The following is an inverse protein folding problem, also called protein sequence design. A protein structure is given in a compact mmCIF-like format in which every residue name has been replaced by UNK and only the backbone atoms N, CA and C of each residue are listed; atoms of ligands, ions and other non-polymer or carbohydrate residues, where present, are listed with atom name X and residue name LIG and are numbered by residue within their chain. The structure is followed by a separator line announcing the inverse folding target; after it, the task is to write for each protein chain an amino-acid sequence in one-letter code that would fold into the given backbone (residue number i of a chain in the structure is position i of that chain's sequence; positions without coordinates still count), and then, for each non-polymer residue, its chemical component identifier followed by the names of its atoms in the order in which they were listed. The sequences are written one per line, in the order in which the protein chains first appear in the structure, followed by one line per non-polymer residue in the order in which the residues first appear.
data_IF_327099412618
#
_entry.id   IF_327099412618
#
_cell.length_a   1.000
_cell.length_b   1.000
_cell.length_c   1.000
_cell.angle_alpha   90.00
_cell.angle_beta   90.00
_cell.angle_gamma   90.00
#
_symmetry.space_group_name_H-M   'P 1'
#
loop_
_entity.id
_entity.type
_entity.pdbx_description
1 polymer ?
#
# COMPACT_ATOMS: atom_id res chain seq x y z
N UNK A 1 7.53 0.94 19.53
CA UNK A 1 6.10 -0.55 19.02
C UNK A 1 5.10 -0.03 18.29
N UNK A 2 4.74 -0.32 17.28
CA UNK A 2 3.81 0.10 16.31
C UNK A 2 2.56 -0.66 16.59
N UNK A 3 1.79 -0.16 17.98
CA UNK A 3 0.64 -0.79 18.22
C UNK A 3 -0.66 -0.26 18.54
N UNK A 4 -0.11 0.94 18.21
CA UNK A 4 -1.67 1.97 18.20
C UNK A 4 -3.01 1.76 17.10
N UNK A 5 -4.17 2.18 16.96
CA UNK A 5 -5.38 1.96 16.80
C UNK A 5 -5.43 2.43 15.52
N UNK A 6 -4.95 3.28 15.00
CA UNK A 6 -4.88 3.48 13.55
C UNK A 6 -3.38 3.16 12.91
N UNK A 7 -3.52 3.14 11.63
CA UNK A 7 -2.29 2.82 10.68
C UNK A 7 -2.21 3.53 9.63
N UNK A 8 -1.42 4.08 9.44
CA UNK A 8 -1.41 5.13 7.98
C UNK A 8 -0.05 4.28 7.25
N UNK A 9 -0.47 4.04 5.97
CA UNK A 9 0.42 3.88 4.78
C UNK A 9 0.34 5.18 3.72
N UNK A 10 2.05 4.77 3.73
CA UNK A 10 2.07 5.71 2.84
C UNK A 10 3.37 5.99 1.98
N UNK A 11 3.78 6.76 1.02
CA UNK A 11 5.44 6.84 0.36
C UNK A 11 5.56 8.28 0.12
N UNK A 12 6.74 8.39 -0.20
CA UNK A 12 7.46 9.36 -0.52
C UNK A 12 8.55 9.37 -1.23
N UNK A 13 9.66 10.25 -2.00
CA UNK A 13 11.09 10.27 -2.51
C UNK A 13 11.70 10.19 -1.15
N UNK A 14 12.90 9.43 -1.37
CA UNK A 14 13.80 9.47 -0.16
C UNK A 14 14.52 11.02 0.32
N UNK A 15 14.32 10.91 1.68
CA UNK A 15 15.07 12.38 2.09
C UNK A 15 13.83 13.57 1.88
N UNK A 16 12.36 13.58 1.49
CA UNK A 16 11.62 14.18 1.22
C UNK A 16 10.46 13.68 2.72
N UNK A 17 9.97 14.88 3.05
CA UNK A 17 9.00 15.86 4.29
C UNK A 17 7.83 15.62 3.43
N UNK A 18 7.32 15.35 2.01
CA UNK A 18 6.03 15.46 1.72
C UNK A 18 5.95 13.89 1.28
N UNK A 19 5.08 13.20 1.23
CA UNK A 19 3.91 12.01 1.15
C UNK A 19 3.75 12.34 -0.61
N UNK A 20 3.74 11.54 -1.43
CA UNK A 20 3.72 11.20 -2.90
C UNK A 20 1.70 10.38 -2.54
N UNK A 21 1.61 9.56 -1.38
CA UNK A 21 0.63 9.17 -1.54
C UNK A 21 0.82 8.68 0.09
N UNK A 22 -1.21 8.97 0.27
CA UNK A 22 -1.54 8.66 1.96
C UNK A 22 -2.81 8.01 2.53
N UNK A 23 -3.02 6.82 2.95
CA UNK A 23 -4.15 6.63 3.44
C UNK A 23 -4.00 6.19 4.60
N UNK A 24 -5.31 6.31 5.65
CA UNK A 24 -5.36 6.23 7.22
C UNK A 24 -6.61 5.03 6.96
N UNK A 25 -6.31 4.13 8.17
CA UNK A 25 -7.30 3.54 8.33
C UNK A 25 -7.09 2.74 10.03
N UNK A 26 -8.61 1.99 10.47
CA UNK A 26 -8.03 1.43 11.63
C UNK A 26 -7.31 0.24 10.82
N UNK A 27 -5.95 -0.05 12.73
CA UNK A 27 -5.37 -1.19 12.09
C UNK A 27 -5.66 -2.54 11.53
N UNK A 28 -7.09 -2.84 12.20
CA UNK A 28 -7.79 -4.05 11.21
C UNK A 28 -8.06 -4.37 10.20
N UNK A 29 -8.40 -2.92 9.74
CA UNK A 29 -9.11 -2.19 8.23
C UNK A 29 -7.79 -2.80 7.54
N UNK A 30 -6.86 -1.90 7.87
CA UNK A 30 -5.54 -1.83 6.98
C UNK A 30 -4.72 -3.22 6.83
N UNK A 31 -4.95 -3.93 7.90
CA UNK A 31 -4.40 -5.70 8.33
C UNK A 31 -5.06 -6.53 7.78
N UNK A 32 -6.51 -5.99 7.21
CA UNK A 32 -7.37 -7.24 6.39
C UNK A 32 -6.38 -8.14 5.66
N UNK A 33 -6.93 -9.49 5.89
CA UNK A 33 -6.12 -10.26 5.26
C UNK A 33 -7.11 -10.75 3.80
N UNK A 34 -5.78 -10.42 2.73
CA UNK A 34 -6.65 -10.83 1.36
C UNK A 34 -5.98 -12.11 0.75
N UNK A 35 -4.98 -12.67 1.76
CA UNK A 35 -4.10 -13.23 1.22
C UNK A 35 -3.30 -13.30 -0.18
N UNK A 36 -2.98 -14.04 -1.02
CA UNK A 36 -2.83 -13.98 -2.45
C UNK A 36 -3.85 -13.90 -3.52
N UNK A 37 -5.10 -13.95 -3.20
CA UNK A 37 -5.95 -13.06 -4.21
C UNK A 37 -5.23 -12.53 -4.54
N UNK A 38 -6.05 -12.03 -6.47
CA UNK A 38 -5.43 -11.11 -7.24
C UNK A 38 -5.83 -9.92 -6.94
N UNK A 39 -7.50 -9.81 -6.78
CA UNK A 39 -8.40 -8.89 -7.35
C UNK A 39 -9.00 -8.86 -5.54
N UNK A 40 -8.65 -8.98 -4.25
CA UNK A 40 -9.22 -8.92 -3.56
C UNK A 40 -8.99 -7.75 -2.76
N UNK A 41 -9.91 -6.69 -2.04
CA UNK A 41 -9.81 -5.28 -1.39
C UNK A 41 -10.84 -5.58 -0.43
N UNK A 42 -10.60 -4.88 0.58
CA UNK A 42 -10.84 -4.82 2.18
C UNK A 42 -11.39 -3.33 1.89
N UNK A 43 -13.03 -2.98 1.60
CA UNK A 43 -13.32 -1.72 1.53
C UNK A 43 -13.33 -0.89 3.34
N UNK A 44 -12.52 -0.05 3.60
CA UNK A 44 -13.03 0.72 4.96
C UNK A 44 -12.51 2.13 4.73
N UNK A 45 -13.39 3.43 5.28
CA UNK A 45 -13.07 4.56 5.23
C UNK A 45 -12.73 5.33 4.08
N UNK A 46 -13.72 4.40 2.93
CA UNK A 46 -13.33 5.29 1.78
C UNK A 46 -12.08 4.55 0.62
N UNK A 47 -11.30 3.87 1.69
CA UNK A 47 -9.72 2.88 1.13
C UNK A 47 -10.29 1.74 0.66
N UNK A 48 -9.45 0.94 -0.62
CA UNK A 48 -9.62 -0.35 -0.94
C UNK A 48 -8.21 -0.72 -0.04
N UNK A 49 -8.46 -1.52 0.84
CA UNK A 49 -6.88 -1.81 1.40
C UNK A 49 -7.16 -3.43 0.86
N UNK A 50 -5.76 -4.17 1.24
CA UNK A 50 -5.15 -5.27 0.42
C UNK A 50 -3.52 -5.42 1.64
N UNK A 51 -3.97 -6.53 2.05
CA UNK A 51 -2.76 -7.29 2.98
C UNK A 51 -2.84 -8.48 2.77
N UNK A 52 -1.85 -9.11 2.60
CA UNK A 52 -0.94 -10.39 3.16
C UNK A 52 0.70 -10.33 3.66
N UNK A 53 1.14 -10.99 4.43
CA UNK A 53 2.36 -11.59 5.00
C UNK A 53 3.20 -12.27 3.91
N UNK A 54 3.00 -12.40 2.74
CA UNK A 54 4.02 -13.02 1.96
C UNK A 54 3.61 -13.03 0.42
N UNK A 55 2.62 -11.45 0.28
CA UNK A 55 2.27 -10.99 -1.33
C UNK A 55 2.53 -10.03 -1.15
N UNK A 56 1.61 -9.01 -0.99
CA UNK A 56 1.87 -7.16 -0.72
C UNK A 56 1.21 -6.84 -0.05
N UNK A 57 0.91 -5.47 0.64
CA UNK A 57 0.55 -4.67 0.96
C UNK A 57 0.40 -3.16 0.61
N UNK A 58 -0.74 -2.97 0.63
CA UNK A 58 -1.28 -1.29 -0.16
C UNK A 58 -2.68 -1.28 -0.18
N UNK A 59 -3.23 -0.05 -0.88
CA UNK A 59 -4.16 0.33 -1.11
C UNK A 59 -4.88 1.09 -2.19
N UNK A 60 -5.74 1.47 -2.33
CA UNK A 60 -6.00 2.14 -3.42
C UNK A 60 -7.55 2.97 -3.91
N UNK A 61 -8.06 3.98 -4.47
CA UNK A 61 -9.04 4.20 -3.96
C UNK A 61 -10.51 3.21 -4.10
N UNK A 62 -11.32 4.19 -2.85
CA UNK A 62 -13.08 2.79 -3.31
C UNK A 62 -13.30 2.26 -4.60
N UNK A 63 -13.71 1.15 -4.54
CA UNK A 63 -14.11 -0.27 -5.30
C UNK A 63 -12.52 0.03 -6.96
N UNK A 64 -11.66 0.60 -6.63
CA UNK A 64 -10.85 0.38 -7.41
C UNK A 64 -10.48 -0.92 -7.73
N UNK A 65 -10.40 -1.73 -9.03
CA UNK A 65 -9.97 -2.67 -9.05
C UNK A 65 -8.54 -2.96 -8.84
N UNK A 66 -7.87 -3.92 -8.40
CA UNK A 66 -6.51 -4.55 -8.28
C UNK A 66 -6.20 -6.02 -9.18
N UNK A 67 -4.70 -6.23 -9.47
CA UNK A 67 -4.21 -7.40 -9.43
C UNK A 67 -2.83 -7.31 -9.67
N UNK A 68 -2.74 -8.29 -7.95
CA UNK A 68 -1.82 -8.19 -7.34
C UNK A 68 -1.13 -9.50 -8.07
N UNK A 69 0.15 -9.43 -8.67
CA UNK A 69 0.99 -10.86 -8.46
C UNK A 69 2.46 -9.99 -7.92
N UNK A 70 1.99 -10.34 -6.45
CA UNK A 70 3.26 -9.82 -5.43
C UNK A 70 2.92 -8.15 -5.58
N UNK A 71 2.64 -7.85 -6.58
CA UNK A 71 2.20 -6.06 -6.37
C UNK A 71 0.83 -5.80 -6.96
N UNK A 72 -0.04 -4.90 -7.05
CA UNK A 72 -0.77 -4.32 -7.84
C UNK A 72 -0.23 -3.40 -9.27
N UNK A 73 -0.71 -4.15 -10.04
CA UNK A 73 -0.34 -3.66 -11.51
C UNK A 73 -0.99 -2.67 -12.24
N UNK A 74 -2.12 -2.53 -11.96
CA UNK A 74 -3.31 -1.99 -12.36
C UNK A 74 -3.19 -0.51 -12.71
N UNK A 75 -3.68 0.11 -13.24
CA UNK A 75 -3.38 1.94 -13.30
C UNK A 75 -4.71 2.90 -13.35
N UNK A 76 -6.36 1.99 -13.19
CA UNK A 76 -7.27 3.10 -12.21
C UNK A 76 -6.41 4.32 -11.34
N UNK A 77 -7.24 5.34 -11.95
CA UNK A 77 -6.96 6.01 -10.27
C UNK A 77 -5.70 6.36 -10.23
N UNK A 78 -4.49 6.35 -10.48
CA UNK A 78 -3.09 5.88 -10.08
C UNK A 78 -2.25 6.43 -9.10
N UNK A 79 -2.74 8.00 -8.66
CA UNK A 79 -2.65 8.93 -7.94
C UNK A 79 -2.96 8.85 -6.36
N UNK A 80 -3.99 7.86 -6.16
CA UNK A 80 -4.64 7.03 -5.07
C UNK A 80 -4.07 5.50 -4.78
N UNK A 81 -2.82 5.07 -5.59
CA UNK A 81 -2.42 4.32 -5.02
C UNK A 81 -1.09 3.66 -4.71
N UNK A 82 -0.98 2.58 -3.69
CA UNK A 82 0.27 2.14 -3.17
C UNK A 82 0.56 0.81 -3.37
N UNK A 83 1.33 0.35 -3.57
CA UNK A 83 2.06 -1.35 -3.51
C UNK A 83 3.26 -1.85 -2.85
N UNK A 84 3.41 -1.95 -2.16
CA UNK A 84 4.91 -2.64 -1.45
C UNK A 84 4.72 -4.40 -1.19
N UNK A 85 5.34 -4.79 -1.69
CA UNK A 85 5.57 -6.45 -1.87
C UNK A 85 5.94 -6.35 -0.18
N UNK A 86 6.09 -7.92 0.47
CA UNK A 86 6.25 -8.33 1.98
C UNK A 86 6.97 -9.22 1.71
N UNK A 87 7.50 -9.86 0.88
CA UNK A 87 8.34 -10.58 0.17
C UNK A 87 9.72 -10.24 0.73
N UNK A 88 10.55 -10.94 1.24
CA UNK A 88 12.29 -10.55 1.84
C UNK A 88 12.98 -9.42 0.63
N UNK A 89 12.74 -9.34 -0.62
CA UNK A 89 13.72 -9.06 -1.89
C UNK A 89 13.45 -7.88 -2.77
N UNK A 90 12.03 -7.45 -2.21
CA UNK A 90 11.60 -6.29 -3.19
C UNK A 90 11.30 -5.29 -2.71
N UNK A 91 11.12 -4.15 -2.92
CA UNK A 91 10.62 -2.55 -2.20
C UNK A 91 9.40 -2.91 -2.44
N UNK A 92 8.31 -2.87 -3.97
CA UNK A 92 6.81 -2.29 -4.65
C UNK A 92 7.36 -2.13 -5.60
N UNK A 93 5.56 -2.43 -5.96
CA UNK A 93 5.47 -1.91 -7.81
C UNK A 93 5.57 -0.29 -8.04
N UNK A 94 4.52 0.47 -6.50
CA UNK A 94 4.02 2.00 -7.13
C UNK A 94 4.17 2.47 -5.95
N UNK A 95 4.52 3.78 -5.98
CA UNK A 95 3.82 5.10 -4.98
C UNK A 95 3.23 5.96 -5.76
N UNK A 96 1.88 5.62 -6.06
CA UNK A 96 0.95 6.66 -6.79
C UNK A 96 1.18 6.34 -8.25
N UNK A 97 1.47 7.87 -8.40
CA UNK A 97 1.94 7.27 -10.39
C UNK A 97 3.35 6.87 -10.66
N UNK A 98 3.89 6.81 -9.46
CA UNK A 98 5.60 6.92 -9.85
C UNK A 98 5.04 4.68 -9.83
N UNK A 99 6.27 4.12 -10.52
CA UNK A 99 5.62 2.89 -11.02
C UNK A 99 7.30 2.09 -11.25
N UNK A 100 7.66 0.96 -11.22
CA UNK A 100 8.77 0.25 -11.50
C UNK A 100 9.75 0.10 -10.08
N UNK A 101 9.05 0.11 -9.01
CA UNK A 101 9.69 0.83 -7.78
C UNK A 101 10.24 -0.48 -7.37
N UNK A 102 10.53 -1.95 -7.71
CA UNK A 102 10.78 -3.12 -7.43
C UNK A 102 12.09 -3.05 -6.98
N UNK A 103 13.38 -2.79 -7.94
CA UNK A 103 14.77 -2.55 -7.28
C UNK A 103 14.99 -1.03 -6.78
N UNK A 104 14.16 -0.16 -7.19
CA UNK A 104 14.42 1.40 -6.58
C UNK A 104 14.89 1.29 -5.33
N UNK A 105 15.95 2.20 -4.77
CA UNK A 105 16.14 3.40 -3.79
C UNK A 105 15.61 4.36 -3.85
N UNK A 106 15.05 4.75 -4.93
CA UNK A 106 14.80 6.44 -5.06
C UNK A 106 13.67 6.99 -3.96
N UNK A 107 12.72 5.94 -3.69
CA UNK A 107 11.73 6.00 -3.24
C UNK A 107 11.44 5.03 -1.89
N UNK A 108 10.59 5.33 -0.52
CA UNK A 108 10.76 4.71 0.53
C UNK A 108 8.96 4.28 1.00
N UNK A 109 8.53 3.06 1.52
CA UNK A 109 7.26 3.15 2.50
C UNK A 109 7.63 3.50 3.90
N UNK A 110 6.59 4.31 3.99
CA UNK A 110 6.16 4.42 5.55
C UNK A 110 5.61 4.26 6.13
N UNK A 111 5.79 4.02 7.66
CA UNK A 111 4.41 3.85 8.48
C UNK A 111 4.18 4.50 9.52
N UNK A 112 3.06 5.04 9.44
CA UNK A 112 2.71 5.96 11.18
C UNK A 112 1.36 5.17 11.77
N UNK A 113 1.33 5.45 13.16
CA UNK A 113 0.57 4.92 13.89
C UNK A 113 0.21 6.05 14.68
N UNK A 114 -1.49 6.27 15.22
CA UNK A 114 -1.91 6.88 16.07
C UNK A 114 -3.31 6.23 16.95
N UNK A 115 -3.25 6.65 18.10
CA UNK A 115 -4.94 6.79 19.10
C UNK A 115 -5.99 6.99 18.16
#
# INVERSE_FOLDING_TARGET
ICNKQKLMLGCRPVGSSLLSVAAMGLRGDVLYSCGESTSCTHIANGVGWYFAYEYSWGFVNNNDIVYRYACDTTSTNPIYRLCWTTLSAHGGYRCGNITGLSSSTTYQRVIYHSN
#
